data_IF_321781790351
#
_entry.id   IF_321781790351
#
_cell.length_a   1.000
_cell.length_b   1.000
_cell.length_c   1.000
_cell.angle_alpha   90.00
_cell.angle_beta   90.00
_cell.angle_gamma   90.00
#
_symmetry.space_group_name_H-M   'P 1'
#
loop_
_entity.id
_entity.type
_entity.pdbx_description
1 polymer ?
#
# COMPACT_ATOMS: atom_id res chain seq x y z
N UNK A 1 -41.69 26.50 -15.66
CA UNK A 1 -39.85 26.01 -16.00
C UNK A 1 -39.36 25.00 -15.15
N UNK A 2 -39.50 24.29 -14.44
CA UNK A 2 -39.06 23.20 -13.26
C UNK A 2 -38.82 21.86 -13.90
N UNK A 3 -37.89 21.99 -14.67
CA UNK A 3 -37.46 20.44 -15.24
C UNK A 3 -35.95 21.01 -15.52
N UNK A 4 -35.03 21.20 -14.92
CA UNK A 4 -33.58 21.10 -14.65
C UNK A 4 -32.63 20.65 -13.83
N UNK A 5 -33.22 20.69 -12.44
CA UNK A 5 -32.51 20.92 -11.26
C UNK A 5 -32.19 19.29 -10.59
N UNK A 6 -32.45 18.35 -10.79
CA UNK A 6 -32.49 17.35 -10.73
C UNK A 6 -31.20 16.50 -11.17
N UNK A 7 -30.79 16.76 -12.99
CA UNK A 7 -29.50 16.43 -13.39
C UNK A 7 -28.08 16.80 -13.44
N UNK A 8 -27.90 17.98 -12.43
CA UNK A 8 -26.65 18.62 -12.25
C UNK A 8 -25.85 17.41 -11.14
N UNK A 9 -26.16 16.32 -10.72
CA UNK A 9 -25.33 15.52 -10.21
C UNK A 9 -25.59 14.26 -10.05
N UNK A 10 -25.05 13.96 -11.06
CA UNK A 10 -25.22 12.19 -11.58
C UNK A 10 -23.84 12.12 -12.01
N UNK A 11 -23.40 11.09 -11.45
CA UNK A 11 -21.26 10.33 -11.83
C UNK A 11 -21.96 10.44 -13.36
N UNK A 12 -20.53 10.73 -14.03
CA UNK A 12 -20.50 10.61 -15.69
C UNK A 12 -20.34 9.05 -15.86
N UNK A 13 -20.76 8.07 -17.34
CA UNK A 13 -20.59 6.64 -17.00
C UNK A 13 -18.79 6.28 -16.61
N UNK A 14 -18.61 5.35 -16.39
CA UNK A 14 -17.51 5.15 -15.56
C UNK A 14 -16.11 4.66 -16.22
N UNK A 15 -16.35 4.25 -18.03
CA UNK A 15 -15.49 4.78 -18.44
C UNK A 15 -15.38 5.67 -19.47
N UNK A 16 -16.00 6.68 -19.21
CA UNK A 16 -15.89 8.15 -19.69
C UNK A 16 -15.13 8.61 -18.64
N UNK A 17 -15.40 8.67 -17.16
CA UNK A 17 -14.68 9.00 -15.83
C UNK A 17 -12.86 8.77 -16.42
N UNK A 18 -13.04 7.26 -16.32
CA UNK A 18 -11.58 6.83 -16.71
C UNK A 18 -10.74 7.03 -17.53
N UNK A 19 -11.08 7.48 -18.81
CA UNK A 19 -11.11 8.00 -19.99
C UNK A 19 -10.40 9.63 -19.83
N UNK A 20 -11.11 10.47 -19.22
CA UNK A 20 -10.68 11.65 -18.50
C UNK A 20 -9.65 11.98 -17.87
N UNK A 21 -9.64 10.67 -16.89
CA UNK A 21 -8.54 10.76 -16.04
C UNK A 21 -7.64 10.18 -16.82
N UNK A 22 -7.10 9.62 -17.75
CA UNK A 22 -6.22 9.12 -18.50
C UNK A 22 -6.12 10.72 -19.49
N UNK A 23 -6.56 11.27 -19.77
CA UNK A 23 -6.10 12.80 -20.28
C UNK A 23 -5.89 13.50 -19.58
N UNK A 24 -6.17 13.28 -18.28
CA UNK A 24 -5.41 14.38 -16.88
C UNK A 24 -6.57 15.41 -16.85
N UNK A 25 -7.94 15.35 -17.11
CA UNK A 25 -9.02 16.22 -17.06
C UNK A 25 -9.63 15.89 -16.28
N UNK A 26 -10.25 17.06 -15.55
CA UNK A 26 -10.57 17.09 -14.04
C UNK A 26 -11.90 16.66 -13.82
N UNK A 27 -12.59 15.49 -12.99
CA UNK A 27 -13.56 14.51 -12.95
C UNK A 27 -13.70 14.75 -11.63
N UNK A 28 -15.07 14.95 -11.28
CA UNK A 28 -15.11 14.54 -9.50
C UNK A 28 -15.32 13.14 -9.28
N UNK A 29 -14.95 12.68 -8.42
CA UNK A 29 -15.10 10.70 -8.13
C UNK A 29 -16.32 11.32 -6.59
N UNK A 30 -16.59 12.19 -6.22
CA UNK A 30 -16.97 12.10 -4.97
C UNK A 30 -18.81 11.53 -5.57
N UNK A 31 -19.09 11.63 -6.70
CA UNK A 31 -20.56 11.42 -6.78
C UNK A 31 -20.82 9.90 -6.76
N UNK A 32 -19.44 8.92 -7.30
CA UNK A 32 -19.74 7.21 -7.34
C UNK A 32 -19.79 6.96 -5.81
N UNK A 33 -21.01 7.30 -5.15
CA UNK A 33 -21.02 7.01 -4.06
C UNK A 33 -21.26 5.46 -3.17
N UNK A 34 -21.53 4.92 -4.04
CA UNK A 34 -21.45 3.19 -3.65
C UNK A 34 -20.57 2.19 -3.84
N UNK A 35 -20.10 1.77 -2.80
CA UNK A 35 -19.47 0.45 -2.70
C UNK A 35 -19.22 -0.07 -4.32
N UNK A 36 -20.18 -0.55 -4.89
CA UNK A 36 -20.28 -0.97 -6.51
C UNK A 36 -19.59 -0.28 -7.24
N UNK A 37 -20.49 1.42 -7.42
CA UNK A 37 -19.66 2.11 -8.00
C UNK A 37 -17.98 2.54 -8.35
N UNK A 38 -17.47 2.37 -6.64
CA UNK A 38 -16.33 2.35 -6.61
C UNK A 38 -15.54 1.28 -6.84
N UNK A 39 -15.97 -0.04 -6.82
CA UNK A 39 -15.65 -1.27 -7.85
C UNK A 39 -15.51 -1.00 -9.45
N UNK A 40 -16.66 -0.83 -9.44
CA UNK A 40 -16.60 -1.02 -11.01
C UNK A 40 -15.82 0.47 -11.52
N UNK A 41 -15.22 1.67 -11.23
CA UNK A 41 -14.74 2.87 -11.41
C UNK A 41 -12.99 1.68 -11.25
N UNK A 42 -12.63 1.19 -10.28
CA UNK A 42 -11.41 0.85 -9.98
C UNK A 42 -11.07 -0.50 -11.17
N UNK A 43 -11.73 -1.30 -11.58
CA UNK A 43 -12.01 -2.04 -12.94
C UNK A 43 -11.86 -1.76 -13.89
N UNK A 44 -12.54 -0.66 -14.23
CA UNK A 44 -12.14 -0.17 -15.16
C UNK A 44 -10.95 0.59 -15.50
N UNK A 45 -10.47 1.31 -14.07
CA UNK A 45 -9.14 1.77 -14.23
C UNK A 45 -8.05 0.70 -14.01
N UNK A 46 -8.40 -0.62 -13.76
CA UNK A 46 -7.09 -1.42 -14.32
C UNK A 46 -7.28 -1.82 -15.71
N UNK A 47 -8.44 -2.05 -16.01
CA UNK A 47 -8.17 -2.27 -17.56
C UNK A 47 -8.06 -1.19 -18.64
N UNK A 48 -7.94 0.13 -18.34
CA UNK A 48 -6.72 1.11 -18.54
C UNK A 48 -5.30 1.10 -18.93
N UNK A 49 -4.90 -0.08 -18.43
CA UNK A 49 -3.41 -0.10 -17.93
C UNK A 49 -3.14 1.71 -17.60
N UNK A 50 -3.42 2.21 -17.22
CA UNK A 50 -2.97 3.38 -16.46
C UNK A 50 -2.92 3.24 -15.16
N UNK A 51 -2.05 2.93 -14.32
CA UNK A 51 -1.32 3.23 -13.23
C UNK A 51 -1.40 4.74 -12.67
N UNK A 52 -1.10 5.68 -12.85
CA UNK A 52 -2.18 7.09 -12.52
C UNK A 52 -2.97 7.22 -11.84
N UNK A 53 -4.07 6.75 -12.78
CA UNK A 53 -5.83 6.00 -12.61
C UNK A 53 -5.57 5.81 -11.47
N UNK A 54 -5.24 4.72 -11.47
CA UNK A 54 -5.69 3.25 -10.66
C UNK A 54 -5.18 3.99 -9.66
N UNK A 55 -4.02 4.20 -9.03
CA UNK A 55 -3.91 5.20 -7.82
C UNK A 55 -4.40 5.79 -7.29
N UNK A 56 -5.18 6.88 -8.45
CA UNK A 56 -5.98 7.97 -8.22
C UNK A 56 -7.34 7.23 -7.60
N UNK A 57 -7.80 6.63 -7.98
CA UNK A 57 -9.15 5.79 -7.59
C UNK A 57 -9.06 4.87 -6.25
N UNK A 58 -8.16 4.23 -6.24
CA UNK A 58 -7.42 4.02 -5.05
C UNK A 58 -7.23 4.84 -3.80
N UNK A 59 -6.96 5.63 -3.92
CA UNK A 59 -6.90 6.65 -3.04
C UNK A 59 -8.20 7.60 -2.30
N UNK A 60 -9.16 7.34 -3.52
CA UNK A 60 -10.68 8.35 -3.56
C UNK A 60 -11.24 6.95 -2.80
N UNK A 61 -10.88 5.33 -2.97
CA UNK A 61 -11.36 4.85 -2.03
C UNK A 61 -11.48 4.87 -1.07
N UNK A 62 -10.19 4.52 -0.57
CA UNK A 62 -9.21 4.70 0.60
C UNK A 62 -9.84 5.87 1.85
N UNK A 63 -10.01 6.84 0.98
CA UNK A 63 -10.67 7.92 1.82
C UNK A 63 -12.37 8.20 2.08
N UNK A 64 -12.89 7.32 1.20
CA UNK A 64 -14.28 6.67 1.68
C UNK A 64 -14.87 5.87 2.06
N UNK A 65 -14.12 4.56 1.87
CA UNK A 65 -14.43 3.89 2.90
C UNK A 65 -13.66 3.19 3.80
N UNK A 66 -14.43 2.61 4.87
CA UNK A 66 -13.71 1.81 6.17
C UNK A 66 -12.17 1.15 6.44
N UNK A 67 -11.42 1.13 6.85
CA UNK A 67 -9.69 0.42 6.09
C UNK A 67 -10.33 -0.97 6.48
N UNK A 68 -11.49 -1.86 7.04
CA UNK A 68 -11.69 -2.93 6.97
C UNK A 68 -12.24 -3.93 5.16
N UNK A 69 -12.87 -2.87 4.85
CA UNK A 69 -13.66 -2.81 3.38
C UNK A 69 -12.66 -2.52 2.35
N UNK A 70 -11.48 -0.89 2.35
CA UNK A 70 -10.59 -0.92 1.94
C UNK A 70 -9.47 -2.01 1.64
N UNK A 71 -9.29 -2.96 2.62
CA UNK A 71 -8.31 -4.02 2.73
C UNK A 71 -9.11 -5.03 2.05
N UNK A 72 -10.56 -5.65 1.80
CA UNK A 72 -10.86 -6.75 1.53
C UNK A 72 -11.19 -6.33 0.09
N UNK A 73 -11.20 -5.19 -0.46
CA UNK A 73 -11.03 -4.66 -1.93
C UNK A 73 -9.78 -5.58 -2.66
N UNK A 74 -8.58 -4.73 -1.86
CA UNK A 74 -7.27 -5.03 -2.09
C UNK A 74 -6.88 -6.45 -2.55
N UNK A 75 -7.15 -7.45 -1.34
CA UNK A 75 -7.48 -8.82 -0.94
C UNK A 75 -7.78 -9.30 -2.05
N UNK A 76 -9.28 -9.05 -2.87
CA UNK A 76 -10.55 -9.70 -3.93
C UNK A 76 -8.82 -8.84 -5.21
N UNK A 77 -8.43 -8.10 -5.69
CA UNK A 77 -7.99 -7.62 -6.50
C UNK A 77 -6.50 -7.37 -6.61
N UNK A 78 -5.17 -8.34 -6.80
CA UNK A 78 -3.89 -8.44 -6.21
C UNK A 78 -3.45 -7.48 -7.34
N UNK A 79 -3.60 -7.44 -8.34
CA UNK A 79 -3.19 -5.84 -9.41
C UNK A 79 -3.19 -4.88 -8.55
N UNK A 80 -4.25 -4.24 -8.50
CA UNK A 80 -4.73 -3.50 -7.58
C UNK A 80 -3.73 -3.45 -6.54
N UNK A 81 -3.86 -4.31 -5.56
CA UNK A 81 -2.93 -4.39 -4.61
C UNK A 81 -1.28 -4.03 -4.81
N UNK A 82 -0.76 -4.66 -5.60
CA UNK A 82 0.72 -4.74 -6.06
C UNK A 82 1.12 -2.79 -6.67
N UNK A 83 -0.21 -2.68 -7.46
CA UNK A 83 0.09 -0.85 -7.51
C UNK A 83 0.50 -0.27 -6.53
N UNK A 84 -0.91 -0.34 -5.62
CA UNK A 84 -0.89 0.53 -4.75
C UNK A 84 0.33 0.19 -3.64
N UNK A 85 1.36 -1.20 -3.51
CA UNK A 85 2.40 -1.39 -2.93
C UNK A 85 3.29 -0.58 -3.45
N UNK A 86 3.27 -0.53 -4.60
CA UNK A 86 4.35 0.01 -5.49
C UNK A 86 4.61 1.41 -5.31
N UNK A 87 3.24 2.49 -5.01
CA UNK A 87 3.41 3.20 -5.10
C UNK A 87 3.54 3.90 -3.57
N UNK A 88 3.25 3.36 -2.77
CA UNK A 88 3.59 3.50 -1.46
C UNK A 88 5.15 3.15 -1.02
N UNK A 89 5.95 2.60 -1.78
CA UNK A 89 7.19 2.78 -1.87
C UNK A 89 7.86 3.49 -2.72
N UNK A 90 7.55 4.27 -3.64
CA UNK A 90 7.94 5.15 -4.10
C UNK A 90 7.53 6.34 -3.57
N UNK A 91 6.20 6.89 -3.06
CA UNK A 91 5.97 7.96 -2.19
C UNK A 91 6.93 7.91 -1.10
N UNK A 92 7.52 6.72 -0.64
CA UNK A 92 8.35 6.61 0.69
C UNK A 92 6.47 6.50 1.69
N UNK A 93 6.36 6.61 1.89
CA UNK A 93 4.70 6.46 2.91
C UNK A 93 5.50 4.81 3.48
N UNK A 94 5.96 4.62 4.26
CA UNK A 94 6.51 3.80 5.14
C UNK A 94 5.46 3.08 6.00
N UNK A 95 4.69 3.80 7.03
CA UNK A 95 3.78 3.63 7.35
C UNK A 95 2.99 3.11 7.00
N UNK A 96 2.37 4.01 5.95
CA UNK A 96 0.77 3.25 5.42
C UNK A 96 1.31 1.93 4.32
N UNK A 97 2.54 1.77 3.72
CA UNK A 97 3.06 0.67 3.33
C UNK A 97 2.95 -0.38 4.03
N UNK A 98 3.49 -0.40 5.75
CA UNK A 98 3.71 -1.72 6.37
C UNK A 98 2.16 -1.43 6.75
N UNK A 99 1.45 -1.29 7.21
CA UNK A 99 0.20 -1.15 7.54
C UNK A 99 -0.85 -1.80 5.99
N UNK A 100 -0.32 -1.78 5.26
CA UNK A 100 -1.01 -2.38 3.93
C UNK A 100 -0.25 -3.46 3.66
N UNK A 101 0.85 -3.52 3.22
CA UNK A 101 1.57 -5.44 3.70
C UNK A 101 1.19 -5.92 4.61
N UNK A 102 1.24 -5.93 5.79
CA UNK A 102 0.37 -6.81 7.41
C UNK A 102 -1.13 -6.88 6.84
N UNK A 103 -1.85 -5.84 6.70
CA UNK A 103 -2.94 -6.42 6.37
C UNK A 103 -2.87 -6.72 5.26
N UNK A 104 -2.42 -7.65 4.06
CA UNK A 104 -2.68 -7.96 2.60
C UNK A 104 -1.78 -9.33 2.86
N UNK A 105 -1.50 -10.01 4.36
CA UNK A 105 -0.55 -10.57 4.63
C UNK A 105 0.64 -10.87 3.87
N UNK A 106 1.00 -10.42 3.57
CA UNK A 106 2.37 -9.99 2.33
C UNK A 106 3.65 -9.60 3.74
N UNK A 107 3.80 -10.86 4.88
CA UNK A 107 4.54 -10.70 5.95
C UNK A 107 5.86 -10.89 5.55
N UNK A 108 6.41 -11.33 4.78
CA UNK A 108 7.47 -11.46 4.27
C UNK A 108 7.94 -10.10 3.57
N UNK A 109 7.29 -9.88 2.70
CA UNK A 109 7.81 -8.50 2.05
C UNK A 109 7.84 -7.22 3.33
N UNK A 110 6.46 -6.96 4.30
CA UNK A 110 6.52 -6.14 5.06
C UNK A 110 7.85 -5.99 6.33
N UNK A 111 8.61 -7.30 7.13
CA UNK A 111 9.70 -7.54 7.25
C UNK A 111 10.97 -7.44 6.43
N UNK A 112 10.91 -7.76 5.01
CA UNK A 112 11.85 -6.98 4.04
C UNK A 112 11.98 -5.43 4.33
N UNK A 113 11.23 -5.11 4.20
CA UNK A 113 11.12 -3.50 4.14
C UNK A 113 11.16 -2.91 5.76
N UNK A 114 10.96 -3.40 6.46
CA UNK A 114 11.46 -3.13 7.84
C UNK A 114 13.28 -3.45 8.00
N UNK A 115 13.29 -4.10 7.78
CA UNK A 115 15.28 -4.94 7.58
C UNK A 115 15.90 -3.86 6.45
N UNK A 116 15.15 -3.76 5.88
CA UNK A 116 16.18 -2.27 4.91
C UNK A 116 15.98 -1.38 5.56
N UNK A 117 15.14 -0.59 6.25
CA UNK A 117 14.92 0.48 7.44
C UNK A 117 15.81 0.47 7.81
N UNK A 118 15.93 -0.73 9.26
CA UNK A 118 17.05 -1.02 10.24
C UNK A 118 18.40 -0.91 9.58
N UNK A 119 18.29 -1.28 8.41
CA UNK A 119 20.14 -1.07 7.74
C UNK A 119 20.18 0.47 7.55
N UNK A 120 19.41 0.92 6.99
CA UNK A 120 19.71 2.88 6.86
C UNK A 120 19.96 3.67 8.29
N UNK A 121 19.81 2.97 9.31
CA UNK A 121 20.12 3.20 10.49
C UNK A 121 21.51 3.82 10.83
N UNK A 122 22.59 5.01 10.79
CA UNK A 122 23.43 5.41 11.12
C UNK A 122 23.80 5.51 12.17
N UNK A 123 22.48 5.30 13.02
CA UNK A 123 22.98 5.43 14.65
C UNK A 123 23.25 3.76 15.12
N UNK A 124 24.12 3.30 15.65
CA UNK A 124 24.30 1.48 15.71
C UNK A 124 23.71 1.16 16.50
N UNK A 125 23.09 1.75 17.88
CA UNK A 125 22.20 1.27 18.86
C UNK A 125 20.96 1.52 18.05
N UNK A 126 20.28 2.39 17.80
CA UNK A 126 19.28 2.38 17.22
C UNK A 126 18.73 1.27 15.86
N UNK A 127 20.25 1.01 15.27
CA UNK A 127 20.28 -0.22 14.16
C UNK A 127 20.09 -1.45 14.59
N UNK A 128 20.46 -1.78 16.11
CA UNK A 128 20.69 -3.01 16.41
C UNK A 128 19.34 -3.31 17.25
N UNK A 129 19.13 -2.42 17.63
CA UNK A 129 17.28 -2.34 18.42
C UNK A 129 16.21 -2.96 17.10
N UNK A 130 16.33 -2.20 16.12
CA UNK A 130 15.75 -2.16 14.68
C UNK A 130 16.00 -4.03 14.33
N UNK A 131 17.43 -4.14 14.06
CA UNK A 131 17.46 -5.11 13.63
C UNK A 131 16.81 -6.57 14.57
N UNK A 132 16.90 -6.68 15.63
CA UNK A 132 16.40 -7.15 16.83
C UNK A 132 14.79 -7.63 17.11
N UNK A 133 14.38 -6.22 16.32
CA UNK A 133 12.74 -6.54 15.86
C UNK A 133 12.30 -7.37 15.11
N UNK A 134 12.95 -6.41 14.13
CA UNK A 134 13.17 -7.48 12.66
C UNK A 134 13.04 -8.73 13.18
N UNK A 135 14.63 -9.98 13.75
CA UNK A 135 14.46 -10.73 13.61
C UNK A 135 13.35 -11.22 14.35
N UNK A 136 12.87 -10.92 15.86
CA UNK A 136 11.70 -11.24 17.00
C UNK A 136 10.41 -11.40 15.82
N UNK A 137 10.36 -9.84 15.44
CA UNK A 137 8.89 -9.87 14.76
C UNK A 137 8.37 -10.27 13.35
N UNK A 138 9.75 -10.69 12.68
CA UNK A 138 9.49 -10.99 10.93
C UNK A 138 9.96 -12.16 10.57
N UNK A 139 11.56 -12.28 10.81
CA UNK A 139 12.07 -13.56 10.76
C UNK A 139 11.90 -14.95 11.40
N UNK A 140 10.77 -15.24 12.16
CA UNK A 140 10.03 -16.12 12.41
C UNK A 140 9.19 -17.02 11.60
N UNK A 141 8.79 -16.61 9.60
CA UNK A 141 8.02 -16.77 9.20
C UNK A 141 8.69 -17.98 8.38
N UNK A 142 8.34 -19.11 7.81
CA UNK A 142 9.11 -20.05 7.52
C UNK A 142 9.80 -19.80 6.50
N UNK A 143 9.08 -19.02 5.45
CA UNK A 143 9.81 -18.57 4.36
C UNK A 143 11.05 -17.38 4.69
N UNK A 144 11.89 -16.92 6.09
CA UNK A 144 12.90 -16.57 6.25
C UNK A 144 13.30 -17.04 6.94
N UNK A 145 13.45 -18.19 7.36
CA UNK A 145 13.90 -19.45 8.48
C UNK A 145 15.47 -19.31 8.27
N UNK A 146 16.01 -19.50 6.99
CA UNK A 146 17.42 -19.60 6.44
C UNK A 146 18.25 -18.16 7.11
N UNK A 147 17.43 -16.95 6.54
CA UNK A 147 17.54 -15.98 6.44
C UNK A 147 18.37 -15.10 8.17
N UNK A 148 17.41 -15.93 9.12
CA UNK A 148 17.05 -15.52 10.28
C UNK A 148 18.60 -15.46 10.56
N UNK A 149 19.59 -17.06 10.51
CA UNK A 149 20.53 -17.24 11.01
C UNK A 149 21.32 -16.32 10.89
N UNK A 150 21.87 -15.74 9.59
CA UNK A 150 22.74 -14.92 9.35
C UNK A 150 22.61 -13.68 9.27
N UNK A 151 20.76 -13.28 9.96
CA UNK A 151 20.44 -11.99 11.08
C UNK A 151 21.26 -12.31 12.14
N UNK A 152 20.93 -13.01 13.17
CA UNK A 152 21.61 -13.43 14.15
C UNK A 152 22.87 -13.32 13.92
N UNK A 153 23.85 -13.71 13.95
CA UNK A 153 25.04 -13.93 13.23
C UNK A 153 25.41 -12.49 13.45
N UNK A 154 24.92 -11.56 12.48
CA UNK A 154 25.34 -10.21 11.85
C UNK A 154 24.76 -9.57 13.32
N UNK A 155 23.59 -9.51 13.94
CA UNK A 155 23.11 -8.56 15.18
C UNK A 155 25.06 -9.25 16.11
N UNK A 156 24.94 -10.42 16.61
CA UNK A 156 25.92 -10.60 17.78
C UNK A 156 27.16 -9.82 17.16
N UNK A 157 27.78 -10.17 16.15
CA UNK A 157 28.41 -9.18 15.24
C UNK A 157 29.10 -8.09 15.68
N UNK A 158 27.73 -6.91 15.36
CA UNK A 158 27.68 -5.52 15.50
C UNK A 158 27.41 -5.19 16.92
N UNK A 159 27.17 -6.43 18.05
CA UNK A 159 27.24 -5.84 19.67
C UNK A 159 28.59 -6.37 19.94
N UNK A 160 29.37 -6.82 19.65
CA UNK A 160 30.85 -7.21 20.18
C UNK A 160 31.65 -5.93 19.54
N UNK A 161 31.10 -5.36 18.02
CA UNK A 161 32.62 -3.92 17.80
C UNK A 161 31.95 -2.82 18.11
N UNK A 162 30.92 -2.96 18.72
CA UNK A 162 30.31 -1.67 19.25
C UNK A 162 30.07 -1.75 20.91
N UNK A 163 30.46 -2.14 21.24
CA UNK A 163 30.64 -2.42 22.94
C UNK A 163 29.50 -2.13 23.33
N UNK A 164 28.55 -2.87 22.92
CA UNK A 164 26.69 -2.78 23.65
C UNK A 164 26.33 -4.03 23.78
N UNK A 165 27.28 -4.85 24.43
CA UNK A 165 26.95 -5.92 25.25
C UNK A 165 26.74 -5.48 26.87
#
# INVERSE_FOLDING_TARGET
MAADYKNRFKPLPINETVRRLCNCESTSLDLYISKKDKLDLLDEGLESGNWDVVVTIIQFIKRTLDNPIFRSILMERPEAAQIYVTYLKESGDRQELLYTLYGLGRIVEATMEEFKIACQHKDPKKKLDSLRHCLHDGFHHPDLINERKFLEEWICLLETHTGTK
#
